data_IF_438620177178
#
_entry.id   IF_438620177178
#
_cell.length_a   1.000
_cell.length_b   1.000
_cell.length_c   1.000
_cell.angle_alpha   90.00
_cell.angle_beta   90.00
_cell.angle_gamma   90.00
#
_symmetry.space_group_name_H-M   'P 1'
#
loop_
_entity.id
_entity.type
_entity.pdbx_description
1 polymer ?
#
# COMPACT_ATOMS: atom_id res chain seq x y z
N UNK A 1 -20.01 15.05 21.77
CA UNK A 1 -18.86 15.90 21.27
C UNK A 1 -18.29 16.01 20.04
N UNK A 2 -18.19 14.89 18.78
CA UNK A 2 -18.54 14.97 17.28
C UNK A 2 -19.16 16.02 17.12
N UNK A 3 -20.28 16.03 17.33
CA UNK A 3 -20.92 16.77 16.38
C UNK A 3 -20.70 18.40 16.66
N UNK A 4 -20.34 19.07 17.84
CA UNK A 4 -20.04 20.42 17.54
C UNK A 4 -18.97 20.44 17.47
N UNK A 5 -17.77 19.67 16.99
CA UNK A 5 -16.24 19.71 16.79
C UNK A 5 -16.22 19.78 14.86
N UNK A 6 -17.31 18.77 14.53
CA UNK A 6 -17.25 19.09 12.94
C UNK A 6 -17.90 20.39 12.30
N UNK A 7 -19.25 21.43 13.23
CA UNK A 7 -19.87 22.49 12.87
C UNK A 7 -18.52 23.21 13.30
N UNK A 8 -17.61 23.27 13.80
CA UNK A 8 -16.51 24.78 13.81
C UNK A 8 -15.34 24.50 13.03
N UNK A 9 -15.00 22.99 12.25
CA UNK A 9 -14.19 22.89 11.34
C UNK A 9 -14.82 23.46 9.56
N UNK A 10 -16.18 22.74 10.24
CA UNK A 10 -17.04 23.02 8.85
C UNK A 10 -17.46 25.02 8.78
N UNK A 11 -17.57 25.82 9.78
CA UNK A 11 -17.77 26.68 9.69
C UNK A 11 -16.48 27.96 9.30
N UNK A 12 -15.09 27.26 9.95
CA UNK A 12 -13.96 27.60 9.77
C UNK A 12 -14.15 27.92 7.77
N UNK A 13 -14.20 26.45 7.58
CA UNK A 13 -14.17 26.20 6.17
C UNK A 13 -14.71 27.36 5.16
N UNK A 14 -15.97 27.24 5.45
CA UNK A 14 -16.71 28.47 4.84
C UNK A 14 -16.21 29.88 5.25
N UNK A 15 -15.50 30.72 6.16
CA UNK A 15 -15.06 31.89 6.32
C UNK A 15 -13.93 31.70 5.35
N UNK A 16 -12.89 30.72 5.20
CA UNK A 16 -11.74 30.80 4.66
C UNK A 16 -12.30 31.41 3.05
N UNK A 17 -13.25 30.64 2.90
CA UNK A 17 -14.01 30.75 1.26
C UNK A 17 -14.93 32.00 1.21
N UNK A 18 -15.35 32.90 2.07
CA UNK A 18 -15.85 34.23 2.05
C UNK A 18 -14.37 35.23 2.23
N UNK A 19 -13.43 35.04 3.42
CA UNK A 19 -11.99 35.71 3.26
C UNK A 19 -11.73 35.82 1.91
N UNK A 20 -11.63 34.75 1.16
CA UNK A 20 -10.72 34.58 0.28
C UNK A 20 -11.15 35.28 -1.17
N UNK A 21 -12.83 35.15 -1.22
CA UNK A 21 -13.84 35.52 -1.99
C UNK A 21 -13.93 36.65 -2.24
N UNK A 22 -14.19 37.19 -0.92
CA UNK A 22 -14.15 38.75 -0.47
C UNK A 22 -12.92 39.68 -1.27
N UNK A 23 -11.69 39.09 -0.86
CA UNK A 23 -10.69 39.39 -0.95
C UNK A 23 -9.80 39.84 -2.31
N UNK A 24 -10.88 38.75 -3.17
CA UNK A 24 -10.48 38.43 -4.55
C UNK A 24 -11.68 39.64 -4.98
N UNK A 25 -12.71 39.74 -4.42
CA UNK A 25 -13.45 40.55 -5.77
C UNK A 25 -13.15 42.05 -4.85
N UNK A 26 -12.33 42.19 -3.81
CA UNK A 26 -11.89 43.87 -3.42
C UNK A 26 -10.54 44.06 -4.22
N UNK A 27 -9.49 43.25 -4.62
CA UNK A 27 -8.07 43.33 -5.42
C UNK A 27 -8.95 43.81 -6.57
N UNK A 28 -10.02 42.99 -7.36
CA UNK A 28 -10.25 43.40 -8.59
C UNK A 28 -10.65 44.48 -8.79
N UNK A 29 -12.14 44.92 -7.33
CA UNK A 29 -12.08 46.59 -8.34
C UNK A 29 -11.85 47.62 -8.09
N UNK A 30 -10.35 47.23 -6.73
CA UNK A 30 -9.69 48.04 -6.48
C UNK A 30 -8.65 48.68 -7.45
N UNK A 31 -7.57 47.48 -8.21
CA UNK A 31 -7.18 47.29 -9.22
C UNK A 31 -7.88 47.85 -10.71
N UNK A 32 -8.75 47.42 -10.89
CA UNK A 32 -9.87 47.86 -11.80
C UNK A 32 -10.26 49.60 -11.52
N UNK A 33 -10.29 50.27 -10.52
CA UNK A 33 -10.44 51.78 -10.24
C UNK A 33 -9.28 52.32 -9.99
N UNK A 34 -7.92 51.80 -10.74
CA UNK A 34 -6.67 52.78 -10.56
C UNK A 34 -6.79 53.65 -12.25
N UNK A 35 -8.14 52.40 -13.26
CA UNK A 35 -7.89 52.79 -14.32
C UNK A 35 -9.38 54.07 -14.35
N UNK A 36 -9.85 54.38 -13.57
CA UNK A 36 -10.98 55.35 -13.59
C UNK A 36 -10.60 56.51 -13.19
N UNK A 37 -9.81 56.60 -12.34
CA UNK A 37 -9.34 57.83 -11.39
C UNK A 37 -8.08 58.56 -12.06
N UNK A 38 -8.16 59.51 -12.72
CA UNK A 38 -6.79 59.99 -13.50
C UNK A 38 -5.97 60.93 -12.59
N UNK A 39 -6.31 60.95 -11.14
CA UNK A 39 -5.63 62.24 -10.05
C UNK A 39 -4.00 60.53 -9.21
N UNK A 40 -3.29 61.62 -10.05
CA UNK A 40 -2.33 61.00 -9.47
C UNK A 40 -2.03 60.28 -7.62
N UNK A 41 -2.93 60.96 -7.17
CA UNK A 41 -2.96 60.69 -5.18
C UNK A 41 -3.69 59.81 -5.40
N UNK A 42 -5.44 59.57 -6.33
CA UNK A 42 -6.19 58.83 -6.03
C UNK A 42 -5.78 57.45 -6.29
N UNK A 43 -5.01 57.43 -7.34
CA UNK A 43 -4.23 56.31 -8.28
C UNK A 43 -3.42 55.37 -7.76
N UNK A 44 -2.57 56.45 -6.75
CA UNK A 44 -1.45 55.39 -5.73
C UNK A 44 -2.22 55.31 -4.67
N UNK A 45 -3.19 55.77 -4.12
CA UNK A 45 -4.10 55.15 -2.85
C UNK A 45 -4.51 54.21 -3.33
N UNK A 46 -4.86 54.10 -4.40
CA UNK A 46 -6.03 52.94 -4.81
C UNK A 46 -4.86 51.61 -5.12
N UNK A 47 -4.01 51.87 -5.54
CA UNK A 47 -2.58 50.84 -6.27
C UNK A 47 -2.17 50.06 -4.50
N UNK A 48 -2.22 50.54 -3.86
CA UNK A 48 -2.19 50.60 -2.09
C UNK A 48 -3.19 49.90 -1.67
N UNK A 49 -4.45 50.22 -1.77
CA UNK A 49 -5.38 48.85 -1.60
C UNK A 49 -5.41 47.69 -1.56
N UNK A 50 -5.51 47.66 -2.94
CA UNK A 50 -5.22 46.12 -3.49
C UNK A 50 -4.48 45.03 -2.82
N UNK A 51 -3.28 45.90 -2.87
CA UNK A 51 -2.06 45.19 -1.93
C UNK A 51 -1.99 44.79 -0.34
N UNK A 52 -2.55 45.68 0.20
CA UNK A 52 -3.15 45.79 1.36
C UNK A 52 -3.95 44.87 1.86
N UNK A 53 -4.66 44.88 1.08
CA UNK A 53 -6.21 43.69 1.19
C UNK A 53 -6.10 42.12 0.96
N UNK A 54 -5.35 42.21 0.09
CA UNK A 54 -4.67 41.08 -0.33
C UNK A 54 -3.72 40.22 0.26
N UNK A 55 -2.84 41.30 0.96
CA UNK A 55 -1.36 40.71 2.36
C UNK A 55 -2.23 40.72 3.41
N UNK A 56 -3.32 41.17 4.11
CA UNK A 56 -4.14 40.79 5.27
C UNK A 56 -5.26 40.00 4.71
N UNK A 57 -5.90 39.58 3.43
CA UNK A 57 -5.94 38.42 3.49
C UNK A 57 -6.10 37.11 3.60
N UNK A 58 -4.71 37.14 2.64
CA UNK A 58 -3.11 36.05 2.81
C UNK A 58 -3.09 35.91 4.74
N UNK A 59 -2.84 36.70 5.26
CA UNK A 59 -2.54 36.46 6.83
C UNK A 59 -3.32 36.19 7.27
N UNK A 60 -5.24 36.53 7.73
CA UNK A 60 -6.09 36.42 7.84
C UNK A 60 -6.63 34.64 7.49
N UNK A 61 -6.24 34.07 6.42
CA UNK A 61 -6.54 33.15 6.11
C UNK A 61 -5.28 31.83 6.25
N UNK A 62 -4.03 32.75 6.84
CA UNK A 62 -3.41 31.67 7.27
C UNK A 62 -3.47 31.16 8.41
N UNK A 63 -3.85 32.11 9.00
CA UNK A 63 -4.46 32.04 10.69
C UNK A 63 -5.43 31.23 11.13
N UNK A 64 -6.25 31.17 10.15
CA UNK A 64 -7.62 30.74 10.17
C UNK A 64 -7.48 28.84 10.48
N UNK A 65 -6.31 28.93 8.67
CA UNK A 65 -5.47 27.12 8.97
C UNK A 65 -5.29 26.61 9.89
N UNK A 66 -4.28 27.59 10.50
CA UNK A 66 -3.11 27.55 12.08
C UNK A 66 -4.43 26.95 12.97
N UNK A 67 -5.98 27.71 13.05
CA UNK A 67 -6.53 27.36 14.10
C UNK A 67 -7.16 26.40 13.81
N UNK A 68 -7.62 25.75 12.39
CA UNK A 68 -8.73 25.09 11.81
C UNK A 68 -7.87 23.63 12.35
N UNK A 69 -7.00 23.49 12.37
CA UNK A 69 -6.55 22.07 12.62
C UNK A 69 -6.09 21.76 14.19
N UNK A 70 -6.05 20.33 14.58
CA UNK A 70 -6.01 19.47 15.98
C UNK A 70 -4.71 18.57 16.05
N UNK A 71 -4.21 18.45 14.65
CA UNK A 71 -3.17 17.84 14.82
C UNK A 71 -2.07 18.77 15.17
N UNK A 72 -0.99 17.95 16.37
CA UNK A 72 0.12 19.17 16.93
C UNK A 72 0.85 19.27 15.99
N UNK A 73 0.99 17.84 15.23
CA UNK A 73 1.94 18.01 13.88
C UNK A 73 1.60 19.14 13.48
N UNK A 74 0.60 19.05 12.57
CA UNK A 74 0.13 20.41 11.67
C UNK A 74 0.23 21.80 11.74
N UNK A 75 -0.31 21.74 12.94
CA UNK A 75 -0.29 23.28 13.79
C UNK A 75 0.70 23.64 13.77
N UNK A 76 1.99 23.04 14.21
CA UNK A 76 3.65 23.73 14.09
C UNK A 76 3.95 24.14 12.77
N UNK A 77 4.11 23.77 11.69
CA UNK A 77 4.19 24.45 10.50
C UNK A 77 3.49 25.41 9.93
N UNK A 78 2.02 25.23 10.49
CA UNK A 78 0.99 26.19 9.47
C UNK A 78 1.31 27.65 11.18
N UNK A 79 1.47 27.40 12.07
CA UNK A 79 1.89 28.51 12.81
C UNK A 79 3.08 29.28 11.90
N UNK A 80 4.04 28.71 11.81
CA UNK A 80 5.38 29.44 11.08
C UNK A 80 5.21 30.04 9.60
N UNK A 81 4.06 29.47 8.60
CA UNK A 81 3.66 30.17 7.75
C UNK A 81 2.66 31.51 8.08
N UNK A 82 2.05 31.24 8.54
CA UNK A 82 1.25 32.21 9.74
C UNK A 82 1.78 33.42 10.18
N UNK A 83 2.98 33.03 10.72
CA UNK A 83 3.84 34.23 11.16
C UNK A 83 4.74 34.92 10.08
N UNK A 84 5.21 34.06 8.48
CA UNK A 84 5.74 34.88 7.50
C UNK A 84 4.60 35.71 7.12
N UNK A 85 3.67 35.01 6.70
CA UNK A 85 2.69 36.11 6.10
C UNK A 85 2.11 37.08 7.17
N UNK A 86 2.28 37.25 8.18
CA UNK A 86 2.03 38.14 9.17
C UNK A 86 2.81 39.34 8.71
N UNK A 87 3.98 38.87 8.71
CA UNK A 87 5.23 39.71 9.23
C UNK A 87 4.94 40.59 7.20
N UNK A 88 4.40 40.06 6.47
CA UNK A 88 4.49 40.27 5.19
C UNK A 88 3.18 41.30 4.54
N UNK A 89 2.12 41.37 5.37
CA UNK A 89 1.04 42.01 5.78
C UNK A 89 1.56 43.33 6.48
N UNK A 90 2.38 43.45 8.00
CA UNK A 90 2.94 44.50 8.59
C UNK A 90 3.98 44.91 7.57
N UNK A 91 4.81 44.47 7.08
CA UNK A 91 5.70 44.88 5.72
C UNK A 91 5.02 45.50 4.50
N UNK A 92 3.89 45.19 4.09
CA UNK A 92 2.37 46.01 3.75
C UNK A 92 2.57 47.28 4.30
N UNK A 93 1.40 47.33 5.56
CA UNK A 93 1.17 48.22 6.10
C UNK A 93 2.32 49.68 6.35
N UNK A 94 3.45 49.05 6.63
CA UNK A 94 4.68 49.77 7.01
C UNK A 94 4.60 50.46 5.74
N UNK A 95 4.70 49.96 4.48
CA UNK A 95 5.15 50.57 3.07
C UNK A 95 3.82 51.69 2.73
N UNK A 96 2.58 51.21 2.83
CA UNK A 96 1.59 51.94 2.75
C UNK A 96 1.51 53.34 3.35
N UNK A 97 2.10 53.13 4.83
CA UNK A 97 2.85 54.77 5.60
C UNK A 97 3.68 55.16 5.04
N UNK A 98 4.84 54.54 4.43
CA UNK A 98 5.63 55.22 4.02
C UNK A 98 5.80 55.80 2.56
N UNK A 99 4.54 55.53 2.00
CA UNK A 99 4.48 55.87 0.36
C UNK A 99 3.07 57.36 0.71
N UNK A 100 2.26 57.00 1.76
CA UNK A 100 1.73 58.20 2.30
C UNK A 100 2.50 59.46 2.99
N UNK A 101 4.02 58.83 3.39
CA UNK A 101 4.72 60.53 4.06
C UNK A 101 5.83 60.53 2.61
N UNK A 102 5.62 60.05 1.34
CA UNK A 102 6.96 60.34 0.98
C UNK A 102 8.24 59.28 1.16
N UNK A 103 8.51 58.55 2.24
CA UNK A 103 9.45 58.11 2.18
C UNK A 103 10.23 56.78 1.71
N UNK A 104 10.92 57.46 0.80
CA UNK A 104 11.67 56.47 -0.40
C UNK A 104 13.01 56.27 -0.34
N UNK A 105 13.64 56.02 1.43
CA UNK A 105 14.97 55.56 1.52
C UNK A 105 15.15 54.32 1.73
N UNK A 106 15.94 53.44 0.86
CA UNK A 106 16.10 52.26 1.02
C UNK A 106 17.45 52.31 1.88
N UNK A 107 17.10 51.02 3.02
CA UNK A 107 16.63 50.49 3.20
C UNK A 107 15.43 51.16 4.31
N UNK A 108 14.54 50.78 3.94
CA UNK A 108 12.92 51.21 4.62
C UNK A 108 12.46 49.89 5.56
N UNK A 109 11.90 51.11 6.55
CA UNK A 109 11.11 49.67 7.46
C UNK A 109 10.47 48.80 7.08
N UNK A 110 9.75 49.01 5.65
CA UNK A 110 8.80 47.61 5.40
C UNK A 110 10.27 46.53 4.35
N UNK A 111 11.47 46.86 3.90
CA UNK A 111 12.55 46.35 4.11
C UNK A 111 13.10 45.43 4.76
N UNK A 112 12.72 45.22 6.29
CA UNK A 112 12.76 44.36 6.92
C UNK A 112 11.75 43.57 7.60
N UNK A 113 10.65 43.51 7.16
CA UNK A 113 9.65 43.09 7.68
C UNK A 113 9.05 41.77 6.25
N UNK A 114 9.22 42.20 4.78
CA UNK A 114 8.88 41.68 3.86
C UNK A 114 9.40 39.86 3.25
N UNK A 115 11.09 40.26 3.97
CA UNK A 115 12.05 38.98 3.85
C UNK A 115 11.41 37.88 4.77
N UNK A 116 11.08 38.16 6.36
CA UNK A 116 10.54 37.08 6.86
C UNK A 116 9.58 35.96 6.41
N UNK A 117 8.97 36.35 5.47
CA UNK A 117 8.08 35.47 4.97
C UNK A 117 9.27 34.14 4.53
N UNK A 118 10.01 34.18 4.44
CA UNK A 118 10.90 33.03 3.62
C UNK A 118 11.86 32.03 5.14
N UNK A 119 12.50 32.63 5.83
CA UNK A 119 12.80 32.00 7.13
C UNK A 119 11.59 31.41 7.63
N UNK A 120 10.85 31.85 7.65
CA UNK A 120 9.12 31.22 8.67
C UNK A 120 8.99 30.13 7.52
N UNK A 121 8.72 30.51 6.13
CA UNK A 121 8.58 28.82 5.32
C UNK A 121 9.30 28.04 5.70
N UNK A 122 10.88 28.26 5.77
CA UNK A 122 12.19 27.31 5.91
C UNK A 122 11.93 26.67 7.11
N UNK A 123 11.60 27.12 8.03
CA UNK A 123 11.44 26.88 9.42
C UNK A 123 10.06 25.58 9.24
N UNK A 124 9.12 26.27 8.86
CA UNK A 124 8.14 25.07 8.75
C UNK A 124 8.34 23.71 8.03
N UNK A 125 9.01 24.00 6.98
CA UNK A 125 9.64 23.13 6.01
C UNK A 125 10.23 21.81 7.07
N UNK A 126 11.09 22.85 7.74
CA UNK A 126 12.21 22.00 8.47
C UNK A 126 11.59 21.18 9.68
N UNK A 127 10.53 21.48 10.00
CA UNK A 127 9.92 21.11 10.99
C UNK A 127 9.33 19.89 10.19
N UNK A 128 8.77 19.88 8.87
CA UNK A 128 8.01 18.16 8.42
C UNK A 128 9.22 17.43 7.79
N UNK A 129 10.45 17.72 7.29
CA UNK A 129 11.91 17.20 6.89
C UNK A 129 12.50 16.29 8.63
N UNK A 130 12.16 17.16 8.94
CA UNK A 130 12.68 16.68 10.55
C UNK A 130 12.74 14.98 10.87
N UNK A 131 11.46 14.39 10.35
CA UNK A 131 10.82 13.54 10.40
C UNK A 131 11.82 12.10 9.98
N UNK A 132 12.73 12.92 9.07
CA UNK A 132 13.08 11.56 7.68
C UNK A 132 14.50 11.53 8.41
N UNK A 133 14.48 10.22 7.66
CA UNK A 133 16.05 9.80 7.67
C UNK A 133 17.61 10.42 7.48
N UNK A 134 18.81 10.70 8.22
CA UNK A 134 19.18 11.94 8.06
C UNK A 134 20.20 11.83 7.13
N UNK A 135 20.40 10.83 6.34
CA UNK A 135 20.89 10.61 4.67
C UNK A 135 20.22 11.47 3.85
N UNK A 136 18.17 11.30 4.18
CA UNK A 136 17.63 12.34 2.67
C UNK A 136 17.83 13.70 3.35
N UNK A 137 17.95 13.72 4.49
CA UNK A 137 17.70 15.18 5.13
C UNK A 137 19.36 15.83 4.55
N UNK A 138 20.73 14.96 4.60
CA UNK A 138 21.89 15.50 4.23
C UNK A 138 21.86 15.85 2.67
N UNK A 139 21.32 14.92 1.92
CA UNK A 139 20.86 14.66 0.53
C UNK A 139 20.02 16.21 0.44
N UNK A 140 18.74 16.27 1.24
CA UNK A 140 17.43 17.49 0.51
C UNK A 140 18.70 18.62 0.79
N UNK A 141 19.17 19.07 1.83
CA UNK A 141 20.14 20.07 2.22
C UNK A 141 21.02 20.70 1.04
N UNK A 142 21.83 19.18 0.38
CA UNK A 142 22.57 19.90 -0.74
C UNK A 142 21.57 20.73 -2.00
N UNK A 143 20.82 19.81 -2.22
CA UNK A 143 19.80 20.33 -3.22
C UNK A 143 19.33 21.48 -3.36
N UNK A 144 18.85 21.57 -2.21
CA UNK A 144 18.42 23.29 -1.13
C UNK A 144 19.31 24.20 -1.45
N UNK A 145 20.77 24.19 -1.08
CA UNK A 145 22.01 25.14 -1.35
C UNK A 145 22.06 24.90 -2.60
N UNK A 146 22.32 24.31 -3.36
CA UNK A 146 22.11 24.44 -5.26
C UNK A 146 21.23 25.12 -5.64
N UNK A 147 19.67 25.14 -5.46
CA UNK A 147 19.03 26.02 -5.85
C UNK A 147 19.17 27.11 -5.18
N UNK A 148 19.22 27.12 -4.06
CA UNK A 148 19.28 28.91 -3.11
C UNK A 148 20.79 29.53 -4.01
N UNK A 149 22.00 28.94 -4.02
CA UNK A 149 22.63 29.73 -5.13
C UNK A 149 22.06 29.85 -5.97
N UNK A 150 21.63 29.21 -7.30
CA UNK A 150 21.63 29.52 -8.27
C UNK A 150 20.80 30.58 -8.37
N UNK A 151 19.24 31.06 -7.60
CA UNK A 151 18.68 31.79 -7.67
C UNK A 151 19.10 32.86 -7.06
N UNK A 152 20.03 32.85 -6.33
CA UNK A 152 20.73 34.18 -5.54
C UNK A 152 21.97 34.62 -6.92
N UNK A 153 22.71 33.82 -7.35
CA UNK A 153 23.71 34.55 -8.48
C UNK A 153 22.88 34.50 -9.76
N UNK A 154 21.60 34.40 -10.06
CA UNK A 154 20.47 34.81 -10.89
C UNK A 154 20.22 36.48 -10.72
N UNK A 155 19.56 36.53 -9.41
CA UNK A 155 19.27 37.64 -8.71
C UNK A 155 20.20 39.03 -8.87
N UNK A 156 21.38 38.32 -7.87
CA UNK A 156 22.82 39.41 -8.72
C UNK A 156 23.25 39.60 -9.95
N UNK A 157 23.20 38.82 -10.65
CA UNK A 157 23.10 39.12 -12.15
C UNK A 157 22.77 39.92 -13.10
N UNK A 158 21.20 39.93 -12.24
CA UNK A 158 20.41 40.95 -12.69
C UNK A 158 20.27 42.48 -12.23
N UNK A 159 21.18 42.56 -11.06
CA UNK A 159 20.55 44.00 -10.49
C UNK A 159 22.23 44.42 -10.64
N UNK A 160 23.19 43.36 -9.98
CA UNK A 160 24.98 44.47 -10.01
C UNK A 160 25.03 45.30 -11.41
N UNK A 161 24.61 45.27 -12.87
CA UNK A 161 24.98 45.96 -13.79
C UNK A 161 24.23 47.55 -13.60
N UNK A 162 23.16 47.19 -13.18
CA UNK A 162 22.32 48.71 -12.77
C UNK A 162 22.86 49.28 -11.66
N UNK A 163 23.93 49.07 -11.09
CA UNK A 163 24.29 49.58 -9.72
C UNK A 163 24.81 51.14 -9.65
N UNK A 164 25.18 51.95 -10.63
CA UNK A 164 25.61 52.94 -10.64
C UNK A 164 25.04 53.80 -10.01
N UNK A 165 25.59 53.95 -8.66
CA UNK A 165 24.71 55.20 -7.41
C UNK A 165 24.33 54.42 -6.67
N UNK A 166 24.25 53.37 -6.50
CA UNK A 166 23.12 52.24 -5.45
C UNK A 166 24.26 51.49 -4.53
N UNK A 167 24.17 51.99 -3.27
CA UNK A 167 24.98 51.41 -2.17
C UNK A 167 24.98 49.70 -1.97
N UNK A 168 26.02 49.51 -0.96
CA UNK A 168 25.33 47.90 -0.91
C UNK A 168 24.72 47.57 0.34
N UNK A 169 24.11 48.26 1.03
CA UNK A 169 22.92 48.71 1.92
C UNK A 169 21.51 48.94 1.40
N UNK A 170 21.33 49.34 0.33
CA UNK A 170 20.19 49.67 -0.90
C UNK A 170 20.25 48.27 -1.69
N UNK A 171 21.30 47.50 -1.96
CA UNK A 171 21.32 46.35 -2.54
C UNK A 171 20.87 44.92 -1.94
N UNK A 172 21.25 45.30 -0.70
CA UNK A 172 20.79 44.23 0.73
C UNK A 172 19.21 43.91 0.56
N UNK A 173 18.56 44.91 0.08
CA UNK A 173 16.67 44.56 0.57
C UNK A 173 16.32 44.07 -0.69
N UNK A 174 16.89 44.41 -1.83
CA UNK A 174 16.65 44.33 -3.55
C UNK A 174 16.66 42.63 -3.59
N UNK A 175 17.89 42.30 -3.37
CA UNK A 175 18.14 40.78 -3.45
C UNK A 175 17.65 40.13 -2.57
N UNK A 176 17.40 40.13 -1.37
CA UNK A 176 16.91 39.77 -0.25
C UNK A 176 15.12 39.71 -0.63
N UNK A 177 14.39 40.23 -0.94
CA UNK A 177 12.88 40.15 -1.09
C UNK A 177 12.73 38.82 -2.49
N UNK A 178 13.12 39.06 -4.12
CA UNK A 178 13.08 37.91 -4.89
C UNK A 178 13.71 36.29 -4.54
N UNK A 179 15.06 36.83 -3.87
CA UNK A 179 15.75 35.45 -3.47
C UNK A 179 14.83 34.53 -2.60
N UNK A 180 14.41 35.49 -1.06
CA UNK A 180 13.54 34.83 -0.56
C UNK A 180 12.21 33.89 -0.76
N UNK A 181 11.34 34.91 -1.02
CA UNK A 181 10.45 33.99 -2.27
C UNK A 181 10.59 32.97 -2.79
N UNK A 182 11.94 33.40 -4.14
CA UNK A 182 12.02 32.31 -5.20
C UNK A 182 12.98 30.69 -4.50
N UNK A 183 13.69 31.38 -3.08
CA UNK A 183 14.18 30.17 -2.48
C UNK A 183 12.97 29.03 -1.89
N UNK A 184 12.22 29.67 -1.04
CA UNK A 184 10.76 29.67 -0.04
C UNK A 184 9.91 28.47 -1.22
N UNK A 185 9.90 28.80 -2.60
CA UNK A 185 9.00 27.89 -3.69
C UNK A 185 9.54 27.03 -4.15
N UNK A 186 11.05 27.23 -4.26
CA UNK A 186 12.15 26.07 -5.01
C UNK A 186 11.97 25.25 -3.88
N UNK A 187 12.57 25.17 -2.71
CA UNK A 187 12.06 24.31 -1.86
C UNK A 187 10.95 23.93 -1.27
N UNK A 188 9.95 24.34 -1.05
CA UNK A 188 8.54 23.70 -1.64
C UNK A 188 8.13 23.00 -2.81
N UNK A 189 8.71 23.22 -4.06
CA UNK A 189 8.98 22.12 -4.84
C UNK A 189 9.44 20.54 -4.53
N UNK A 190 10.72 20.99 -3.87
CA UNK A 190 11.73 20.02 -3.39
C UNK A 190 11.27 18.75 -2.74
N UNK A 191 10.76 19.57 -1.98
CA UNK A 191 9.80 18.28 -0.86
C UNK A 191 9.25 17.76 -1.41
N UNK A 192 8.30 17.96 -2.51
CA UNK A 192 7.51 16.98 -3.03
C UNK A 192 7.71 15.32 -3.42
N UNK A 193 9.25 15.29 -3.95
CA UNK A 193 9.87 14.20 -4.52
C UNK A 193 10.62 13.57 -2.81
N UNK A 194 11.06 14.26 -2.18
CA UNK A 194 11.74 14.19 -1.06
C UNK A 194 11.18 13.48 -0.05
N UNK A 195 9.87 13.56 0.35
CA UNK A 195 8.96 13.37 1.64
C UNK A 195 7.60 12.51 0.63
N UNK A 196 7.98 12.47 -0.50
CA UNK A 196 6.74 11.49 -1.24
C UNK A 196 5.01 12.04 -1.27
N UNK A 197 5.33 13.18 -1.12
CA UNK A 197 4.11 14.14 -1.14
C UNK A 197 3.35 13.83 -2.16
N UNK A 198 1.78 13.81 -1.98
CA UNK A 198 0.60 13.97 -3.01
C UNK A 198 1.05 14.98 -3.42
N UNK A 199 0.92 15.47 -5.23
CA UNK A 199 0.42 16.85 -5.46
C UNK A 199 -1.05 16.74 -5.40
N UNK A 200 -1.29 18.05 -4.74
CA UNK A 200 -2.54 18.76 -4.63
C UNK A 200 -2.85 20.24 -5.27
N UNK A 201 -4.15 20.78 -4.91
CA UNK A 201 -4.24 22.26 -5.39
C UNK A 201 -3.68 22.96 -4.38
N UNK A 202 -3.89 22.36 -3.05
CA UNK A 202 -3.58 23.35 -1.78
C UNK A 202 -2.29 23.70 -2.37
N UNK A 203 -1.27 22.53 -2.43
CA UNK A 203 0.08 22.57 -3.19
C UNK A 203 0.71 23.54 -4.02
N UNK A 204 -0.01 23.55 -5.45
CA UNK A 204 0.39 23.86 -6.03
C UNK A 204 -0.10 25.65 -6.41
N UNK A 205 -1.06 25.78 -5.64
CA UNK A 205 -1.41 27.35 -5.16
C UNK A 205 -0.47 27.74 -4.10
N UNK A 206 -0.07 27.21 -3.37
CA UNK A 206 1.12 27.50 -2.43
C UNK A 206 2.51 27.68 -2.82
N UNK A 207 2.92 26.75 -4.08
CA UNK A 207 4.17 27.10 -4.84
C UNK A 207 4.06 28.32 -5.81
N UNK A 208 2.96 28.16 -6.56
CA UNK A 208 2.19 29.17 -7.57
C UNK A 208 2.58 30.56 -6.98
N UNK A 209 1.70 30.57 -5.54
CA UNK A 209 1.72 32.32 -5.00
C UNK A 209 2.88 32.38 -4.65
N UNK A 210 3.96 31.75 -3.88
CA UNK A 210 4.96 31.91 -3.34
C UNK A 210 6.64 32.52 -4.61
N UNK A 211 6.04 31.48 -5.92
CA UNK A 211 6.74 31.91 -6.54
C UNK A 211 6.85 33.12 -7.78
N UNK A 212 5.07 33.07 -7.75
CA UNK A 212 5.26 34.49 -8.22
C UNK A 212 5.13 35.76 -7.20
N UNK A 213 5.17 35.84 -6.52
CA UNK A 213 5.43 36.96 -5.52
C UNK A 213 6.78 36.81 -5.31
N UNK A 214 7.59 36.09 -5.65
CA UNK A 214 9.09 36.19 -6.20
C UNK A 214 9.70 36.70 -7.44
N UNK A 215 9.00 36.71 -7.99
CA UNK A 215 8.67 36.71 -10.06
C UNK A 215 8.72 37.87 -10.00
N UNK A 216 7.36 38.46 -9.24
CA UNK A 216 6.80 40.00 -9.03
C UNK A 216 8.28 40.72 -8.17
N UNK A 217 8.58 40.07 -7.23
CA UNK A 217 9.83 41.06 -6.91
C UNK A 217 11.07 40.99 -7.28
N UNK A 218 11.36 40.15 -7.98
CA UNK A 218 12.57 40.27 -9.06
C UNK A 218 12.34 41.17 -10.42
N UNK A 219 11.07 41.66 -10.88
CA UNK A 219 10.72 42.49 -12.08
C UNK A 219 10.84 43.76 -11.34
N UNK A 220 9.53 43.99 -10.25
CA UNK A 220 9.62 45.19 -9.95
C UNK A 220 10.32 45.74 -8.95
N UNK A 221 11.87 44.86 -8.66
CA UNK A 221 12.80 45.55 -8.44
C UNK A 221 13.93 46.15 -9.40
N UNK A 222 14.16 44.96 -10.49
CA UNK A 222 14.54 45.14 -11.83
C UNK A 222 14.53 46.86 -12.50
N UNK A 223 12.84 47.23 -12.36
CA UNK A 223 12.50 48.34 -12.93
C UNK A 223 12.96 49.41 -11.79
N UNK A 224 12.44 48.70 -10.84
CA UNK A 224 12.69 50.30 -9.01
C UNK A 224 14.20 51.00 -9.42
N UNK A 225 15.42 50.10 -9.79
CA UNK A 225 16.89 50.10 -9.99
C UNK A 225 17.03 51.60 -11.17
N UNK A 226 16.12 51.71 -12.34
CA UNK A 226 15.79 52.75 -13.35
C UNK A 226 15.20 53.09 -12.95
N UNK A 227 13.80 53.06 -12.60
CA UNK A 227 12.93 54.45 -12.51
C UNK A 227 11.83 53.73 -11.59
N UNK A 228 11.37 54.51 -10.60
CA UNK A 228 10.18 53.97 -9.85
C UNK A 228 8.85 53.56 -10.44
N UNK A 229 7.96 52.43 -10.71
CA UNK A 229 7.51 51.78 -11.16
C UNK A 229 6.08 52.61 -10.96
N UNK A 230 5.27 52.90 -12.52
CA UNK A 230 4.31 53.54 -12.32
C UNK A 230 3.28 52.89 -11.25
N UNK A 231 2.19 53.56 -10.97
CA UNK A 231 0.88 53.21 -9.73
C UNK A 231 0.12 52.38 -10.99
N UNK A 232 -0.80 50.79 -10.43
CA UNK A 232 -1.45 50.53 -11.33
C UNK A 232 -1.18 49.45 -12.56
N UNK A 233 -0.40 48.94 -12.44
CA UNK A 233 0.23 48.19 -13.52
C UNK A 233 -0.26 46.59 -12.94
N UNK A 234 -0.17 45.94 -14.65
CA UNK A 234 -0.41 44.55 -14.12
C UNK A 234 0.67 43.96 -13.45
N UNK A 235 2.02 44.15 -13.42
CA UNK A 235 2.77 44.21 -12.07
C UNK A 235 2.66 44.01 -11.04
N UNK A 236 1.82 45.00 -10.61
CA UNK A 236 1.68 45.34 -9.12
C UNK A 236 0.25 45.00 -9.10
N UNK A 237 -0.69 44.08 -10.12
CA UNK A 237 -1.72 43.16 -9.75
C UNK A 237 -1.10 41.83 -9.55
N UNK A 238 -0.10 41.67 -9.74
CA UNK A 238 0.66 40.16 -9.69
C UNK A 238 1.44 40.09 -8.46
N UNK A 239 1.32 40.83 -7.55
CA UNK A 239 1.79 40.69 -6.12
C UNK A 239 0.37 40.25 -5.30
N UNK A 240 -0.43 40.90 -5.65
CA UNK A 240 -1.79 40.72 -4.72
C UNK A 240 -2.35 39.42 -5.43
N UNK A 241 -2.33 39.05 -6.53
CA UNK A 241 -2.78 38.13 -7.21
C UNK A 241 -2.26 36.73 -6.51
N UNK A 242 -0.87 36.39 -6.52
CA UNK A 242 0.17 35.59 -6.03
C UNK A 242 -0.06 35.83 -4.46
N UNK A 243 0.05 36.62 -3.60
CA UNK A 243 -0.27 36.51 -1.86
C UNK A 243 -1.93 36.21 -2.02
N UNK A 244 -2.89 36.65 -2.56
CA UNK A 244 -4.01 35.96 -2.41
C UNK A 244 -4.10 34.30 -2.37
N UNK A 245 -3.72 33.76 -3.75
CA UNK A 245 -2.94 32.51 -4.08
C UNK A 245 -2.33 31.42 -2.90
N UNK A 246 -0.98 32.15 -2.21
CA UNK A 246 -0.71 31.80 -1.33
C UNK A 246 -1.16 31.80 -0.24
N UNK A 247 -1.70 32.77 0.20
CA UNK A 247 -2.97 32.58 1.30
C UNK A 247 -3.88 31.32 1.18
N UNK A 248 -4.45 31.19 0.25
CA UNK A 248 -5.05 29.82 0.03
C UNK A 248 -4.70 28.65 0.20
N UNK A 249 -3.48 28.46 -0.63
CA UNK A 249 -2.53 27.23 0.01
C UNK A 249 -2.46 27.01 1.16
N UNK A 250 -1.84 28.52 1.91
CA UNK A 250 -1.16 27.86 3.21
C UNK A 250 -2.42 27.71 4.07
N UNK A 251 -3.87 28.10 4.00
CA UNK A 251 -4.67 27.89 4.47
C UNK A 251 -5.44 26.17 4.05
N UNK A 252 -5.33 25.69 3.20
CA UNK A 252 -5.81 24.68 3.22
C UNK A 252 -4.73 23.65 2.79
N UNK A 253 -3.49 23.93 2.85
CA UNK A 253 -2.47 23.18 3.12
C UNK A 253 -2.24 22.09 4.02
N UNK A 254 -2.18 20.64 3.43
CA UNK A 254 -2.03 19.36 4.49
C UNK A 254 -1.79 18.97 3.41
N UNK A 255 -0.22 18.28 4.09
CA UNK A 255 0.97 17.47 3.68
C UNK A 255 0.11 15.51 3.63
N UNK A 256 0.00 15.22 2.51
CA UNK A 256 -0.34 13.55 2.55
C UNK A 256 0.89 12.97 1.25
N UNK A 257 1.15 11.84 2.67
CA UNK A 257 2.17 11.42 1.83
C UNK A 257 1.55 9.98 0.80
N UNK A 258 2.05 9.50 -0.24
CA UNK A 258 1.84 8.72 -1.11
C UNK A 258 2.98 7.78 -1.71
N UNK A 259 2.43 6.58 -0.69
CA UNK A 259 3.11 5.33 -1.19
C UNK A 259 2.75 4.64 -2.30
N UNK A 260 2.17 4.91 -3.06
CA UNK A 260 1.65 3.95 -4.54
C UNK A 260 3.26 3.92 -5.28
N UNK A 261 3.23 2.82 -5.70
CA UNK A 261 4.21 2.80 -6.33
C UNK A 261 5.21 3.33 -7.65
N UNK A 262 3.82 3.18 -8.59
CA UNK A 262 3.97 4.31 -9.61
C UNK A 262 4.21 5.69 -9.45
N UNK A 263 4.11 6.54 -7.83
CA UNK A 263 4.28 7.90 -8.03
C UNK A 263 6.08 7.78 -7.01
N UNK A 264 6.33 6.75 -6.31
CA UNK A 264 7.48 6.36 -5.67
C UNK A 264 8.21 6.30 -6.76
N UNK A 265 8.30 5.63 -7.82
CA UNK A 265 9.41 5.50 -9.31
C UNK A 265 8.97 7.00 -9.83
N UNK A 266 8.60 7.78 -10.17
CA UNK A 266 7.99 8.87 -10.27
C UNK A 266 9.19 10.06 -9.93
N UNK A 267 8.60 10.38 -8.35
CA UNK A 267 9.36 10.77 -7.11
C UNK A 267 11.18 10.47 -7.30
N UNK A 268 11.72 9.55 -7.38
CA UNK A 268 12.87 8.70 -7.52
C UNK A 268 13.40 9.53 -8.99
N UNK A 269 12.68 9.43 -10.17
CA UNK A 269 13.18 10.13 -11.03
C UNK A 269 13.38 11.37 -11.09
N UNK A 270 12.57 11.99 -10.74
CA UNK A 270 12.29 13.62 -10.35
C UNK A 270 13.66 14.56 -9.13
N UNK A 271 14.35 13.24 -8.35
CA UNK A 271 15.45 13.39 -7.70
C UNK A 271 16.68 13.14 -8.65
N UNK A 272 16.63 12.28 -9.07
CA UNK A 272 17.81 12.32 -10.39
C UNK A 272 18.04 12.91 -11.04
N UNK A 273 17.19 14.10 -11.93
CA UNK A 273 16.79 15.07 -12.56
C UNK A 273 17.22 16.23 -12.19
N UNK A 274 17.60 16.33 -10.85
CA UNK A 274 17.22 18.07 -9.80
C UNK A 274 18.37 18.09 -10.12
N UNK A 275 19.42 17.62 -10.20
CA UNK A 275 21.13 18.37 -10.09
C UNK A 275 21.18 18.68 -11.89
N UNK A 276 20.70 17.94 -12.65
CA UNK A 276 20.71 18.43 -14.21
C UNK A 276 20.26 19.80 -14.35
N UNK A 277 18.84 20.10 -13.34
CA UNK A 277 17.89 20.85 -13.66
C UNK A 277 18.82 22.25 -12.56
N UNK A 278 19.34 22.23 -12.22
CA UNK A 278 20.12 23.02 -11.15
C UNK A 278 21.36 23.46 -11.63
N UNK A 279 22.02 22.48 -12.57
CA UNK A 279 22.88 22.78 -13.70
C UNK A 279 22.69 23.76 -14.60
N UNK A 280 21.50 23.57 -15.32
CA UNK A 280 20.74 24.07 -16.88
C UNK A 280 20.18 25.22 -16.17
N UNK A 281 19.79 25.16 -14.68
CA UNK A 281 18.99 26.78 -13.97
C UNK A 281 20.23 27.80 -14.24
N UNK A 282 21.58 27.04 -13.72
CA UNK A 282 22.85 28.15 -13.23
C UNK A 282 23.42 28.57 -14.56
N UNK A 283 23.08 27.82 -15.82
CA UNK A 283 23.53 28.24 -17.19
C UNK A 283 23.41 29.07 -18.04
N UNK A 284 22.13 29.37 -17.58
CA UNK A 284 21.16 30.45 -17.68
C UNK A 284 21.53 31.99 -17.56
N UNK A 285 21.90 32.05 -16.06
CA UNK A 285 23.12 33.10 -15.33
C UNK A 285 24.58 33.32 -15.96
N UNK A 286 25.35 31.99 -16.60
CA UNK A 286 25.95 32.37 -17.57
C UNK A 286 26.46 32.79 -19.00
N UNK A 287 24.79 32.33 -19.77
CA UNK A 287 24.80 32.71 -20.71
C UNK A 287 23.83 34.34 -20.79
N UNK A 288 23.89 34.78 -19.66
CA UNK A 288 22.64 35.70 -19.85
C UNK A 288 24.20 37.10 -19.66
N UNK A 289 25.20 36.38 -18.65
CA UNK A 289 26.45 37.56 -18.36
C UNK A 289 26.83 37.64 -19.37
N UNK A 290 27.21 36.40 -19.99
CA UNK A 290 28.52 36.15 -21.92
C UNK A 290 27.25 36.91 -22.90
N UNK A 291 25.97 37.14 -22.78
CA UNK A 291 25.63 37.78 -24.05
C UNK A 291 25.19 39.57 -23.95
N UNK A 292 24.97 40.11 -22.39
CA UNK A 292 24.75 41.40 -22.53
C UNK A 292 26.10 41.92 -22.21
N UNK A 293 26.32 42.78 -22.95
CA UNK A 293 27.27 43.84 -23.21
C UNK A 293 27.37 45.01 -22.20
N UNK A 294 28.28 45.08 -22.21
CA UNK A 294 28.34 46.48 -20.91
C UNK A 294 28.45 46.33 -19.66
N UNK A 295 28.24 45.02 -19.29
CA UNK A 295 27.98 44.02 -17.28
C UNK A 295 29.75 44.58 -16.98
N UNK A 296 29.59 45.03 -16.04
CA UNK A 296 30.27 45.29 -14.90
C UNK A 296 31.42 43.94 -14.64
N UNK A 297 32.69 43.72 -14.83
CA UNK A 297 33.34 42.72 -14.08
C UNK A 297 33.19 41.84 -13.19
N UNK A 298 32.83 42.44 -12.51
CA UNK A 298 32.51 42.27 -10.60
C UNK A 298 30.93 41.15 -11.45
N UNK A 299 29.98 41.55 -12.17
CA UNK A 299 28.41 41.01 -12.42
C UNK A 299 29.29 39.12 -12.77
N UNK A 300 30.38 39.31 -14.06
CA UNK A 300 30.59 38.54 -14.72
C UNK A 300 31.39 37.17 -13.37
N UNK A 301 32.19 37.74 -12.83
CA UNK A 301 32.46 36.74 -11.85
C UNK A 301 31.82 36.27 -10.70
N UNK A 302 30.79 37.18 -9.91
CA UNK A 302 29.54 36.60 -9.69
C UNK A 302 29.02 35.66 -9.99
N UNK A 303 28.29 35.60 -11.66
CA UNK A 303 27.84 34.91 -12.31
C UNK A 303 28.58 33.15 -12.29
N UNK A 304 30.00 33.84 -13.09
CA UNK A 304 30.90 32.11 -12.80
C UNK A 304 31.15 31.42 -11.31
N UNK A 305 31.31 32.77 -10.62
CA UNK A 305 31.76 31.63 -9.16
C UNK A 305 30.54 31.15 -8.82
N UNK A 306 29.60 32.01 -8.64
CA UNK A 306 27.70 31.04 -8.64
C UNK A 306 27.58 29.80 -9.21
N UNK A 307 27.74 30.07 -10.61
CA UNK A 307 27.80 29.03 -11.23
C UNK A 307 28.58 27.91 -10.98
N UNK A 308 29.92 27.73 -10.77
CA UNK A 308 30.88 26.43 -10.19
C UNK A 308 30.43 26.16 -9.43
N UNK A 309 30.08 26.72 -8.52
CA UNK A 309 29.63 26.31 -6.98
C UNK A 309 28.19 25.15 -6.87
N UNK A 310 26.73 25.87 -8.10
CA UNK A 310 26.19 25.09 -8.13
C UNK A 310 26.30 24.00 -8.90
N UNK A 311 27.15 23.69 -9.77
CA UNK A 311 28.08 23.13 -10.02
C UNK A 311 29.09 21.81 -9.70
N UNK A 312 28.97 22.33 -8.64
CA UNK A 312 30.12 21.37 -7.31
C UNK A 312 29.01 20.76 -6.54
N UNK A 313 27.90 21.68 -6.41
CA UNK A 313 26.64 21.08 -5.13
C UNK A 313 26.41 19.99 -6.31
N UNK A 314 25.75 19.78 -7.54
CA UNK A 314 25.30 19.19 -8.52
C UNK A 314 25.87 18.15 -8.58
N UNK A 315 27.53 18.32 -8.93
CA UNK A 315 28.29 16.67 -9.20
C UNK A 315 28.25 15.79 -8.11
N UNK A 316 28.58 16.45 -6.07
CA UNK A 316 29.09 15.98 -5.16
C UNK A 316 27.18 15.18 -4.95
N UNK A 317 26.35 15.95 -5.12
CA UNK A 317 24.52 15.22 -5.08
C UNK A 317 24.53 14.15 -6.04
N UNK A 318 24.72 14.40 -7.21
CA UNK A 318 25.37 12.91 -8.32
C UNK A 318 25.69 12.38 -8.00
N UNK A 319 26.89 12.03 -7.10
CA UNK A 319 27.77 11.53 -6.78
C UNK A 319 26.80 10.20 -5.83
N UNK A 320 26.34 10.90 -4.76
CA UNK A 320 25.82 10.91 -3.58
C UNK A 320 24.51 10.31 -4.04
N UNK A 321 23.93 10.31 -4.95
CA UNK A 321 22.81 9.57 -5.78
C UNK A 321 23.22 8.66 -6.29
N UNK A 322 24.14 8.47 -6.98
CA UNK A 322 24.65 7.22 -7.61
C UNK A 322 24.94 5.77 -6.84
N UNK A 323 25.38 6.29 -5.45
CA UNK A 323 26.63 5.78 -4.21
C UNK A 323 24.73 4.79 -4.15
N UNK A 324 23.98 5.75 -3.84
CA UNK A 324 22.30 5.54 -3.04
C UNK A 324 22.42 4.38 -3.97
N UNK A 325 22.14 4.19 -5.20
CA UNK A 325 21.82 3.74 -6.22
C UNK A 325 22.64 2.08 -6.51
N UNK A 326 23.75 2.02 -6.41
CA UNK A 326 24.62 0.87 -5.78
C UNK A 326 24.51 0.06 -5.21
N UNK A 327 24.31 1.06 -4.06
CA UNK A 327 23.69 0.57 -2.73
C UNK A 327 22.72 -0.35 -1.93
N UNK A 328 21.76 0.00 -2.99
CA UNK A 328 20.48 -0.60 -3.03
C UNK A 328 20.31 -1.73 -3.96
N UNK A 329 21.06 -1.25 -5.22
CA UNK A 329 21.35 -2.30 -6.50
C UNK A 329 21.88 -4.14 -5.76
N UNK A 330 22.54 -3.50 -4.94
CA UNK A 330 23.77 -4.79 -4.50
C UNK A 330 22.81 -5.34 -3.33
N UNK A 331 22.15 -4.93 -2.45
CA UNK A 331 21.09 -5.11 -1.12
C UNK A 331 20.47 -5.84 -1.77
N UNK A 332 19.54 -5.79 -3.25
CA UNK A 332 18.65 -6.65 -4.06
C UNK A 332 19.14 -7.64 -4.41
N UNK A 333 20.13 -7.63 -4.84
CA UNK A 333 21.04 -8.36 -5.29
C UNK A 333 21.43 -9.94 -4.34
N UNK A 334 22.01 -9.59 -2.87
CA UNK A 334 22.30 -10.44 -1.95
C UNK A 334 20.75 -11.09 -1.57
N UNK A 335 19.71 -10.04 -1.42
CA UNK A 335 18.73 -10.86 -0.76
C UNK A 335 17.76 -11.86 -1.74
N UNK A 336 18.36 -11.47 -3.41
CA UNK A 336 17.84 -12.19 -4.77
C UNK A 336 18.76 -13.66 -4.60
N UNK A 337 20.05 -13.77 -4.18
CA UNK A 337 20.68 -14.81 -4.29
C UNK A 337 20.22 -15.73 -3.12
N UNK A 338 19.92 -14.65 -2.12
CA UNK A 338 19.65 -15.80 -0.78
C UNK A 338 18.15 -16.43 -1.28
N UNK A 339 17.16 -15.91 -1.87
CA UNK A 339 15.57 -16.20 -2.00
C UNK A 339 16.12 -17.50 -2.97
N UNK A 340 17.01 -17.32 -4.30
CA UNK A 340 17.31 -18.32 -5.37
C UNK A 340 17.80 -19.46 -4.40
N UNK A 341 18.73 -19.23 -3.07
CA UNK A 341 18.84 -20.41 -2.62
C UNK A 341 18.25 -21.12 -1.57
N UNK A 342 17.36 -20.69 -1.12
CA UNK A 342 16.40 -21.28 -0.39
C UNK A 342 15.02 -21.80 -1.18
N UNK A 343 14.89 -21.26 -2.12
CA UNK A 343 14.15 -22.14 -2.93
C UNK A 343 14.22 -23.09 -3.62
N UNK A 344 16.03 -23.20 -3.83
CA UNK A 344 16.31 -24.51 -4.63
C UNK A 344 16.40 -25.29 -3.48
N UNK A 345 16.76 -25.15 -2.68
CA UNK A 345 16.48 -26.46 -1.18
C UNK A 345 15.37 -26.85 -0.87
N UNK A 346 14.22 -25.83 -0.75
CA UNK A 346 12.41 -26.16 -0.59
C UNK A 346 12.57 -26.99 -1.67
N UNK A 347 12.71 -26.67 -2.88
CA UNK A 347 12.40 -27.48 -4.36
C UNK A 347 12.42 -29.28 -4.08
N UNK A 348 14.25 -28.94 -3.48
CA UNK A 348 14.83 -30.85 -3.29
C UNK A 348 14.24 -31.62 -2.22
N UNK A 349 13.83 -30.63 -1.29
CA UNK A 349 13.09 -31.32 0.09
C UNK A 349 11.83 -31.53 -0.90
N UNK A 350 11.10 -30.87 -1.37
CA UNK A 350 10.10 -31.44 -1.44
C UNK A 350 9.74 -32.31 -2.47
N UNK A 351 10.86 -32.70 -3.49
CA UNK A 351 11.16 -33.53 -4.54
C UNK A 351 12.01 -34.77 -3.80
N UNK A 352 11.99 -34.79 -2.25
CA UNK A 352 12.41 -35.87 -1.62
C UNK A 352 11.22 -36.27 -1.15
N UNK A 353 10.64 -35.64 -0.76
CA UNK A 353 9.57 -35.96 0.13
C UNK A 353 8.21 -36.42 -0.75
N UNK A 354 7.72 -35.84 -1.77
CA UNK A 354 7.05 -36.96 -2.76
C UNK A 354 7.54 -37.63 -3.67
N UNK A 355 8.82 -38.35 -3.60
CA UNK A 355 9.78 -39.79 -3.96
C UNK A 355 9.01 -40.31 -2.48
N UNK A 356 9.23 -39.59 -1.59
CA UNK A 356 8.82 -40.51 -0.33
C UNK A 356 7.42 -41.10 -0.66
N UNK A 357 6.78 -40.41 -0.87
CA UNK A 357 5.32 -40.43 -0.67
C UNK A 357 4.81 -41.24 -1.62
N UNK A 358 5.49 -41.47 -3.07
CA UNK A 358 4.75 -42.32 -4.14
C UNK A 358 5.32 -44.15 -3.49
N UNK A 359 6.73 -44.12 -2.50
CA UNK A 359 7.08 -45.29 -2.61
C UNK A 359 6.16 -45.65 -1.58
N UNK A 360 5.62 -45.28 -0.23
CA UNK A 360 4.46 -44.88 0.58
C UNK A 360 3.22 -45.55 -0.27
N UNK A 361 2.89 -45.21 -1.24
CA UNK A 361 1.54 -45.19 -1.85
C UNK A 361 2.08 -46.66 -2.77
N UNK A 362 2.77 -46.99 -3.23
CA UNK A 362 3.18 -48.30 -3.72
C UNK A 362 3.03 -49.66 -2.90
N UNK A 363 3.63 -48.98 -1.33
CA UNK A 363 3.55 -50.47 -0.28
C UNK A 363 1.98 -50.32 0.19
N UNK A 364 1.30 -49.42 0.23
CA UNK A 364 -0.17 -49.36 0.43
C UNK A 364 -0.73 -49.89 -0.86
N UNK A 365 -0.71 -49.98 -1.69
CA UNK A 365 -1.18 -50.51 -2.98
C UNK A 365 -0.99 -52.21 -2.47
N UNK A 366 0.45 -52.56 -2.27
CA UNK A 366 0.72 -54.23 -2.29
C UNK A 366 0.17 -54.50 -0.94
N UNK A 367 0.04 -54.03 0.08
CA UNK A 367 -0.38 -54.15 1.27
C UNK A 367 -2.25 -54.78 1.40
N UNK A 368 -2.39 -53.49 0.37
CA UNK A 368 -3.78 -53.77 0.28
C UNK A 368 -4.15 -55.26 -0.27
N UNK A 369 -3.55 -55.16 -1.61
CA UNK A 369 -3.74 -56.59 -2.55
C UNK A 369 -3.32 -57.97 -2.11
N UNK A 370 -2.22 -57.77 -0.89
CA UNK A 370 -2.23 -58.93 -0.22
C UNK A 370 -3.06 -59.28 0.82
N UNK A 371 -3.97 -58.41 1.62
CA UNK A 371 -4.84 -58.66 2.55
C UNK A 371 -5.93 -58.94 1.33
N UNK A 372 -6.39 -58.39 0.50
CA UNK A 372 -7.39 -59.27 -0.53
C UNK A 372 -7.48 -60.57 -1.05
N UNK A 373 -6.08 -60.62 -1.14
CA UNK A 373 -5.67 -62.23 -1.18
C UNK A 373 -6.08 -63.02 -0.55
N UNK A 374 -5.37 -62.65 1.39
CA UNK A 374 -5.76 -63.76 2.51
C UNK A 374 -6.90 -63.50 3.13
N UNK A 375 -7.83 -62.61 2.23
CA UNK A 375 -9.22 -62.83 2.69
C UNK A 375 -9.47 -64.14 1.88
N UNK A 376 -9.37 -63.85 0.69
CA UNK A 376 -9.87 -65.22 -0.23
C UNK A 376 -9.31 -66.28 -0.04
N UNK A 377 -8.67 -66.58 0.34
CA UNK A 377 -8.02 -67.32 1.00
C UNK A 377 -8.71 -68.06 1.93
N UNK A 378 -8.68 -67.33 3.17
CA UNK A 378 -9.70 -67.55 4.11
C UNK A 378 -10.83 -67.92 4.11
N UNK A 379 -11.70 -67.17 3.23
CA UNK A 379 -12.91 -67.27 2.81
C UNK A 379 -13.30 -68.74 1.98
N UNK A 380 -12.01 -69.26 1.03
CA UNK A 380 -12.22 -70.16 0.53
C UNK A 380 -11.87 -71.62 1.83
N UNK A 381 -10.98 -71.51 2.66
CA UNK A 381 -10.78 -72.10 3.77
C UNK A 381 -11.84 -73.04 4.73
N UNK A 382 -12.40 -71.52 4.85
CA UNK A 382 -14.00 -71.22 5.56
C UNK A 382 -14.84 -72.44 5.06
N UNK A 383 -15.37 -71.89 3.75
CA UNK A 383 -15.76 -72.93 2.66
C UNK A 383 -15.72 -74.35 2.34
N UNK A 384 -14.30 -74.41 2.43
CA UNK A 384 -14.16 -76.04 2.79
C UNK A 384 -14.12 -76.98 3.99
N UNK A 385 -14.30 -75.85 5.39
CA UNK A 385 -14.21 -76.88 6.58
C UNK A 385 -15.76 -77.15 6.50
N UNK A 386 -16.58 -76.10 6.34
CA UNK A 386 -18.02 -76.34 6.34
C UNK A 386 -18.65 -77.26 5.24
N UNK A 387 -18.24 -77.41 4.45
CA UNK A 387 -18.11 -78.57 3.44
C UNK A 387 -18.24 -79.55 4.10
N UNK A 388 -16.59 -79.74 4.52
CA UNK A 388 -16.03 -80.82 5.24
C UNK A 388 -16.99 -81.48 6.55
N UNK A 389 -17.25 -80.34 7.59
CA UNK A 389 -19.11 -80.64 8.36
C UNK A 389 -19.85 -81.21 7.68
N UNK A 390 -20.76 -80.66 6.54
CA UNK A 390 -21.84 -80.92 6.04
C UNK A 390 -21.49 -82.88 5.24
N UNK A 391 -20.02 -82.88 4.81
CA UNK A 391 -20.04 -84.13 4.28
C UNK A 391 -20.11 -85.46 5.37
N UNK A 392 -19.31 -84.85 6.49
CA UNK A 392 -19.35 -85.63 7.40
C UNK A 392 -20.76 -85.69 8.48
N UNK A 393 -21.07 -85.03 8.61
CA UNK A 393 -23.10 -84.88 8.67
C UNK A 393 -23.44 -85.71 7.78
N UNK A 394 -23.50 -85.74 6.64
CA UNK A 394 -23.91 -86.84 5.73
C UNK A 394 -23.97 -87.99 5.62
N UNK A 395 -22.51 -88.34 5.88
CA UNK A 395 -21.50 -89.81 6.09
C UNK A 395 -22.12 -90.28 7.43
N UNK A 396 -22.60 -89.46 8.31
CA UNK A 396 -22.74 -90.35 9.91
C UNK A 396 -24.52 -90.30 9.81
N UNK A 397 -25.38 -89.38 9.06
CA UNK A 397 -26.98 -89.70 8.49
C UNK A 397 -26.88 -91.21 7.65
N UNK A 398 -26.15 -91.19 6.37
CA UNK A 398 -26.50 -92.25 5.67
C UNK A 398 -25.93 -93.37 6.74
N UNK A 399 -24.54 -93.84 7.46
CA UNK A 399 -24.20 -95.17 8.16
C UNK A 399 -25.05 -95.33 9.17
N UNK A 400 -26.05 -94.80 9.94
CA UNK A 400 -27.09 -95.10 10.72
C UNK A 400 -28.05 -95.75 10.09
N UNK A 401 -28.66 -95.54 8.81
CA UNK A 401 -29.82 -96.71 8.44
C UNK A 401 -28.83 -97.35 7.72
N UNK A 402 -27.90 -97.48 7.12
CA UNK A 402 -27.19 -98.35 6.85
C UNK A 402 -26.82 -99.50 7.87
N UNK A 403 -26.38 -99.22 8.58
CA UNK A 403 -25.68 -99.82 10.19
C UNK A 403 -27.33 -101.28 10.03
N UNK A 404 -28.75 -100.05 10.58
CA UNK A 404 -29.71 -100.64 10.82
C UNK A 404 -30.26 -101.62 9.76
N UNK A 405 -29.64 -101.49 8.50
CA UNK A 405 -30.39 -102.90 7.39
C UNK A 405 -29.44 -103.78 7.76
N UNK A 406 -27.95 -103.18 7.75
CA UNK A 406 -26.69 -104.68 8.14
C UNK A 406 -27.36 -105.53 9.06
N UNK A 407 -27.76 -104.73 10.07
CA UNK A 407 -27.74 -105.85 11.17
C UNK A 407 -29.44 -106.41 11.21
N UNK A 408 -30.53 -105.59 10.21
CA UNK A 408 -31.19 -106.56 10.07
C UNK A 408 -31.38 -107.72 9.30
N UNK A 409 -30.53 -107.48 8.07
CA UNK A 409 -29.99 -108.45 7.23
C UNK A 409 -29.42 -109.55 8.07
N UNK A 410 -28.43 -109.20 8.94
CA UNK A 410 -27.88 -110.56 9.81
C UNK A 410 -28.50 -111.04 10.71
N UNK A 411 -29.96 -110.53 11.11
CA UNK A 411 -31.01 -111.04 12.06
C UNK A 411 -31.48 -112.02 11.60
N UNK A 412 -32.04 -111.53 9.91
CA UNK A 412 -32.56 -112.56 9.01
C UNK A 412 -31.87 -113.52 8.86
N UNK A 413 -30.93 -113.53 8.60
CA UNK A 413 -29.55 -114.58 7.82
C UNK A 413 -29.53 -115.52 9.12
N UNK A 414 -29.50 -115.08 10.09
CA UNK A 414 -29.22 -116.14 11.64
C UNK A 414 -30.65 -116.84 11.93
N UNK A 415 -31.41 -116.44 11.66
CA UNK A 415 -33.12 -116.92 11.85
C UNK A 415 -33.30 -117.65 10.84
N UNK A 416 -32.58 -117.91 9.33
CA UNK A 416 -32.54 -118.54 8.27
C UNK A 416 -31.75 -119.55 8.83
N UNK A 417 -30.33 -119.67 9.12
CA UNK A 417 -29.71 -120.56 8.90
C UNK A 417 -29.27 -121.41 10.04
N UNK A 418 -29.70 -121.07 11.08
CA UNK A 418 -29.65 -121.94 12.60
C UNK A 418 -30.71 -122.05 12.59
N UNK A 419 -32.19 -122.04 12.24
CA UNK A 419 -33.55 -122.17 12.87
C UNK A 419 -34.69 -122.75 11.84
N UNK A 420 -34.42 -122.69 10.60
CA UNK A 420 -35.27 -123.12 9.56
C UNK A 420 -35.45 -124.47 9.32
N UNK A 421 -34.01 -125.19 9.59
CA UNK A 421 -34.11 -126.77 9.81
C UNK A 421 -34.51 -127.65 10.88
N UNK A 422 -34.80 -126.76 12.19
CA UNK A 422 -35.39 -127.11 13.26
C UNK A 422 -37.11 -126.92 13.57
N UNK A 423 -37.21 -125.71 12.44
CA UNK A 423 -38.63 -125.34 12.41
C UNK A 423 -39.53 -126.42 11.40
N UNK A 424 -38.78 -126.73 10.44
CA UNK A 424 -39.03 -127.81 9.40
C UNK A 424 -39.61 -129.31 10.12
N UNK A 425 -38.85 -129.31 10.51
CA UNK A 425 -38.60 -130.93 11.24
C UNK A 425 -39.41 -131.05 12.38
N UNK A 426 -39.71 -129.78 13.50
CA UNK A 426 -41.08 -129.60 14.31
C UNK A 426 -42.06 -129.49 13.34
N UNK A 427 -42.04 -128.84 12.69
CA UNK A 427 -43.25 -128.81 11.80
C UNK A 427 -43.96 -129.88 11.18
N UNK A 428 -42.67 -130.84 11.00
CA UNK A 428 -43.24 -132.15 10.33
C UNK A 428 -44.14 -133.05 11.60
N UNK A 429 -43.58 -132.96 12.82
CA UNK A 429 -43.80 -133.83 13.75
C UNK A 429 -45.11 -132.78 14.39
N UNK A 430 -45.88 -131.95 13.54
CA UNK A 430 -47.28 -131.34 13.93
C UNK A 430 -48.50 -132.10 13.52
N UNK A 431 -49.32 -131.93 14.64
CA UNK A 431 -50.78 -132.57 14.20
C UNK A 431 -51.93 -131.89 13.22
N UNK A 432 -52.73 -132.11 12.88
CA UNK A 432 -53.48 -131.42 11.36
C UNK A 432 -54.13 -129.80 12.17
N UNK A 433 -54.35 -129.95 13.87
CA UNK A 433 -54.93 -128.68 14.00
C UNK A 433 -53.75 -127.66 14.63
N UNK A 434 -52.48 -128.24 14.88
CA UNK A 434 -51.43 -127.50 14.91
C UNK A 434 -50.96 -126.95 13.55
N UNK A 435 -50.99 -127.60 12.48
CA UNK A 435 -49.99 -126.98 11.43
C UNK A 435 -51.28 -125.85 10.63
N UNK A 436 -52.52 -125.92 11.47
CA UNK A 436 -53.54 -124.86 10.91
C UNK A 436 -53.10 -123.66 11.90
N UNK A 437 -52.78 -123.64 12.88
CA UNK A 437 -52.41 -122.76 13.96
C UNK A 437 -51.18 -121.68 13.78
N UNK A 438 -50.38 -122.96 13.00
CA UNK A 438 -48.71 -122.53 12.49
C UNK A 438 -49.42 -121.58 11.11
N UNK A 439 -49.89 -121.99 10.60
CA UNK A 439 -49.84 -121.71 9.15
C UNK A 439 -50.49 -119.94 9.62
N UNK A 440 -51.95 -120.19 10.65
CA UNK A 440 -52.65 -118.74 10.81
C UNK A 440 -50.79 -117.57 11.53
N UNK A 441 -50.52 -118.05 12.37
CA UNK A 441 -49.31 -117.75 13.18
C UNK A 441 -48.68 -116.91 12.02
N UNK A 442 -48.03 -117.94 11.55
CA UNK A 442 -47.14 -117.48 10.50
C UNK A 442 -47.82 -116.38 9.38
N UNK A 443 -49.09 -116.37 8.78
CA UNK A 443 -49.12 -115.81 7.83
C UNK A 443 -49.61 -114.34 8.64
N UNK A 444 -49.98 -114.51 9.86
CA UNK A 444 -49.77 -113.26 10.89
C UNK A 444 -48.63 -112.67 11.08
N UNK A 445 -47.19 -113.06 11.06
CA UNK A 445 -45.89 -113.02 11.31
C UNK A 445 -45.56 -112.07 9.91
N UNK A 446 -45.77 -113.02 9.24
CA UNK A 446 -45.59 -112.51 7.47
C UNK A 446 -46.23 -110.91 6.87
N UNK A 447 -47.67 -110.77 7.87
CA UNK A 447 -48.13 -109.43 7.43
C UNK A 447 -47.14 -108.31 7.97
N UNK A 448 -46.86 -107.53 6.66
CA UNK A 448 -46.36 -106.36 6.83
C UNK A 448 -47.42 -105.74 7.61
N UNK A 449 -46.92 -105.12 9.13
CA UNK A 449 -47.45 -104.15 9.69
C UNK A 449 -46.98 -103.23 8.76
N UNK A 450 -48.16 -101.85 8.64
CA UNK A 450 -47.69 -100.27 8.35
C UNK A 450 -46.74 -100.15 8.97
N UNK A 451 -45.77 -99.74 8.89
CA UNK A 451 -44.75 -99.20 9.33
C UNK A 451 -44.86 -97.37 9.34
N UNK A 452 -45.87 -96.97 10.26
CA UNK A 452 -46.39 -95.75 10.26
C UNK A 452 -45.28 -95.12 10.74
N UNK A 453 -44.77 -94.10 10.13
CA UNK A 453 -43.61 -93.15 10.26
C UNK A 453 -44.20 -92.54 11.85
N UNK A 454 -43.30 -92.28 12.60
CA UNK A 454 -43.55 -91.63 14.16
C UNK A 454 -44.18 -90.42 14.70
N UNK A 455 -43.91 -89.57 12.97
CA UNK A 455 -44.70 -88.14 13.07
C UNK A 455 -46.45 -88.70 12.76
N UNK A 456 -46.88 -89.55 12.13
CA UNK A 456 -48.06 -89.82 12.29
C UNK A 456 -49.22 -90.37 13.36
N UNK A 457 -48.35 -91.38 13.97
CA UNK A 457 -48.90 -91.92 15.37
C UNK A 457 -49.08 -90.42 16.44
N UNK A 458 -48.71 -89.74 16.41
CA UNK A 458 -48.60 -88.42 17.22
C UNK A 458 -49.92 -87.48 17.22
N UNK A 459 -50.41 -87.64 15.78
CA UNK A 459 -51.15 -86.81 15.07
C UNK A 459 -52.66 -87.75 15.63
N UNK A 460 -52.50 -88.87 15.34
CA UNK A 460 -54.19 -89.79 15.86
C UNK A 460 -54.24 -90.00 17.31
N UNK A 461 -53.16 -90.12 18.08
CA UNK A 461 -53.70 -89.73 19.62
C UNK A 461 -53.67 -89.07 20.39
N UNK A 462 -54.16 -87.67 19.11
CA UNK A 462 -54.87 -86.24 20.30
C UNK A 462 -56.21 -86.39 19.71
N UNK A 463 -56.77 -87.18 18.99
CA UNK A 463 -58.20 -86.86 19.03
C UNK A 463 -58.92 -88.37 19.94
#
# INVERSE_FOLDING_TARGET
MTNVKNHSRFSAYYLGQWIFGIGTILVIVSFFGNYYYKEKNIDRLIDNIHWTVSYLCAAALAWLGCFSVEAAGIYRFRFWFALGLTANALGQLSWAIQVYFNYYMTPTPSDFLFPWVAPCFIIGYSIIVIECDRNKIRVAALDALGLITAVLTFSLALYLPQREGVGIAQLLPLINHPVSFLTAAALGILLIPVLRLQPNKSWLSFIVGMGGSGFCWLLWNALFIVEIPPDGTVLNAGFSISTLILGYGVWTWEPKLNDHPIWGRRFEAALRLLPLFEVVASSVTIVLAGTLSGLPEGVRIVAWTGTTIVVLIASVRQTLLVKEMTDAEQEIRLVNEGLEEIVAKRTEELRTVNQYLISKNEQVIRAIANLKNAQKQLVRSEKMAVLGQLVAGIAHELNTPLGAIVSSNEAIQLVLSNSWEGLLRNYSDFTEDEKVIWEKLFSKGITLREFYDTREERTKRKK
#
